data_IF_373578505785
#
_entry.id   IF_373578505785
#
_cell.length_a   1.000
_cell.length_b   1.000
_cell.length_c   1.000
_cell.angle_alpha   90.00
_cell.angle_beta   90.00
_cell.angle_gamma   90.00
#
_symmetry.space_group_name_H-M   'P 1'
#
loop_
_entity.id
_entity.type
_entity.pdbx_description
1 polymer ?
#
# COMPACT_ATOMS: atom_id res chain seq x y z
N UNK A 1 38.93 -19.25 40.40
CA UNK A 1 38.96 -18.45 38.69
C UNK A 1 38.46 -19.58 38.18
N UNK A 2 37.84 -19.31 37.05
CA UNK A 2 36.52 -20.28 35.82
C UNK A 2 35.65 -20.95 36.19
N UNK A 3 34.64 -20.20 36.44
CA UNK A 3 33.63 -20.11 35.59
C UNK A 3 32.55 -20.82 35.32
N UNK A 4 31.13 -20.57 35.49
CA UNK A 4 30.56 -21.61 35.17
C UNK A 4 29.68 -21.30 33.37
N UNK A 5 29.84 -22.42 32.82
CA UNK A 5 29.15 -22.24 31.59
C UNK A 5 27.78 -22.80 31.38
N UNK A 6 26.80 -21.70 31.40
CA UNK A 6 24.98 -22.22 31.06
C UNK A 6 25.04 -22.28 29.63
N UNK A 7 24.63 -23.92 29.05
CA UNK A 7 24.47 -23.96 27.54
C UNK A 7 23.36 -23.37 27.27
N UNK A 8 23.12 -21.97 26.80
CA UNK A 8 22.19 -21.34 26.46
C UNK A 8 21.94 -21.84 24.82
N UNK A 9 20.79 -22.95 24.75
CA UNK A 9 20.58 -23.13 23.18
C UNK A 9 19.92 -21.83 22.67
N UNK A 10 20.78 -21.40 21.57
CA UNK A 10 19.97 -20.39 20.96
C UNK A 10 19.02 -20.94 20.02
N UNK A 11 17.95 -20.92 20.31
CA UNK A 11 16.80 -20.96 19.09
C UNK A 11 16.92 -20.46 18.10
N UNK A 12 17.58 -20.81 16.72
CA UNK A 12 17.19 -19.85 15.85
C UNK A 12 15.31 -20.10 15.58
N UNK A 13 14.85 -18.44 15.66
CA UNK A 13 13.84 -18.30 15.06
C UNK A 13 13.62 -17.50 14.30
N UNK A 14 13.78 -18.43 13.16
CA UNK A 14 13.79 -17.24 11.92
C UNK A 14 11.71 -17.25 11.74
N UNK A 15 11.55 -16.23 12.26
CA UNK A 15 9.88 -16.11 12.23
C UNK A 15 9.78 -14.30 12.03
N UNK A 16 10.23 -13.70 11.72
CA UNK A 16 9.20 -12.30 11.12
C UNK A 16 8.26 -12.51 10.35
N UNK A 17 7.26 -13.44 11.17
CA UNK A 17 5.90 -12.68 10.67
C UNK A 17 6.17 -11.85 11.05
N UNK A 18 5.03 -10.79 10.42
CA UNK A 18 5.07 -8.99 10.15
C UNK A 18 3.63 -9.34 11.48
N UNK A 19 4.41 -8.55 12.58
CA UNK A 19 3.24 -8.52 13.44
C UNK A 19 2.08 -7.91 12.94
N UNK A 20 0.75 -8.37 12.63
CA UNK A 20 -0.47 -7.73 11.93
C UNK A 20 -0.93 -8.47 10.67
N UNK A 21 0.07 -9.22 9.95
CA UNK A 21 -0.16 -9.24 8.97
C UNK A 21 -0.95 -10.92 8.30
N UNK A 22 -2.64 -11.47 8.48
CA UNK A 22 -2.96 -12.69 8.68
C UNK A 22 -2.80 -12.74 6.76
N UNK A 23 -2.45 -12.75 6.25
CA UNK A 23 -2.18 -13.16 4.80
C UNK A 23 -1.72 -14.46 4.61
N UNK A 24 -2.50 -15.41 3.71
CA UNK A 24 -1.94 -16.46 3.35
C UNK A 24 -1.94 -16.88 1.71
N UNK A 25 -1.86 -15.29 1.08
CA UNK A 25 -1.93 -15.46 -0.34
C UNK A 25 -1.11 -14.37 -0.69
N UNK A 26 0.33 -14.47 -0.21
CA UNK A 26 1.53 -13.64 -0.84
C UNK A 26 1.30 -14.47 -2.37
N UNK A 27 1.94 -13.39 -3.65
CA UNK A 27 2.58 -13.69 -4.13
C UNK A 27 4.19 -13.85 -3.46
N UNK A 28 5.18 -14.36 -4.76
CA UNK A 28 6.91 -14.19 -4.54
C UNK A 28 7.30 -12.67 -4.31
N UNK A 29 8.64 -12.12 -3.70
CA UNK A 29 9.22 -10.94 -3.99
C UNK A 29 9.40 -10.65 -5.50
N UNK A 30 9.23 -9.21 -5.60
CA UNK A 30 9.82 -8.33 -6.73
C UNK A 30 10.51 -7.73 -6.35
N UNK A 31 12.04 -7.46 -7.51
CA UNK A 31 12.75 -6.52 -7.06
C UNK A 31 13.08 -5.87 -8.54
N UNK A 32 12.75 -4.74 -9.20
CA UNK A 32 12.53 -4.61 -10.01
C UNK A 32 13.87 -2.86 -10.90
N UNK A 33 13.63 -2.24 -9.56
CA UNK A 33 14.17 -0.96 -10.08
C UNK A 33 15.55 -1.29 -8.91
N UNK A 34 16.62 -1.11 -9.50
CA UNK A 34 17.65 -0.72 -8.70
C UNK A 34 17.65 0.97 -8.08
N UNK A 35 18.20 1.15 -6.80
CA UNK A 35 18.28 2.23 -6.72
C UNK A 35 19.04 3.35 -7.61
N UNK A 36 18.56 4.08 -8.68
CA UNK A 36 19.15 4.95 -9.30
C UNK A 36 19.14 6.00 -8.37
N UNK A 37 20.45 7.39 -9.25
CA UNK A 37 20.78 8.34 -9.29
C UNK A 37 19.56 9.24 -7.96
N UNK A 38 18.45 8.95 -8.44
CA UNK A 38 17.24 9.95 -7.98
C UNK A 38 16.18 8.71 -6.93
N UNK A 39 15.81 7.94 -7.41
CA UNK A 39 15.11 7.04 -6.01
C UNK A 39 14.91 5.08 -6.48
N UNK A 40 14.00 4.73 -5.87
CA UNK A 40 13.63 3.32 -6.08
C UNK A 40 12.51 3.01 -5.96
N UNK A 41 12.03 2.62 -7.35
CA UNK A 41 10.48 2.28 -7.35
C UNK A 41 10.09 0.86 -7.56
N UNK A 42 9.45 0.26 -6.70
CA UNK A 42 8.73 -1.04 -6.88
C UNK A 42 7.01 -0.94 -6.88
N UNK A 43 7.09 -0.37 -8.19
CA UNK A 43 5.89 -0.06 -8.93
C UNK A 43 5.19 -1.16 -9.32
N UNK A 44 3.31 -1.81 -8.49
CA UNK A 44 2.80 -2.17 -8.76
C UNK A 44 2.32 -2.48 -10.19
N UNK A 45 2.11 -1.35 -10.88
CA UNK A 45 1.83 -1.37 -12.28
C UNK A 45 2.91 -1.55 -13.17
N UNK A 46 4.48 -1.36 -13.03
CA UNK A 46 5.20 -2.20 -13.54
C UNK A 46 5.70 -3.58 -13.22
N UNK A 47 5.61 -3.82 -12.21
CA UNK A 47 5.49 -5.64 -12.01
C UNK A 47 4.53 -6.10 -12.44
N UNK A 48 3.38 -5.64 -12.54
CA UNK A 48 2.08 -6.60 -13.09
C UNK A 48 2.64 -6.57 -14.70
N UNK A 49 2.94 -5.72 -15.75
CA UNK A 49 3.09 -5.48 -16.96
C UNK A 49 4.38 -6.86 -17.02
N UNK A 50 5.42 -6.27 -16.41
CA UNK A 50 6.67 -7.05 -16.66
C UNK A 50 6.23 -8.72 -15.92
N UNK A 51 5.67 -8.47 -15.20
CA UNK A 51 5.33 -10.38 -14.18
C UNK A 51 3.91 -10.90 -15.09
N UNK A 52 3.35 -10.73 -16.16
CA UNK A 52 2.00 -10.98 -16.54
C UNK A 52 1.21 -12.42 -16.35
N UNK A 53 2.06 -13.19 -16.12
CA UNK A 53 1.98 -14.80 -16.00
C UNK A 53 2.33 -15.51 -14.51
N UNK A 54 2.23 -13.92 -13.76
CA UNK A 54 2.39 -14.39 -12.17
C UNK A 54 0.91 -14.21 -11.28
N UNK A 55 0.33 -14.00 -12.14
CA UNK A 55 -1.50 -13.63 -12.01
C UNK A 55 -1.33 -13.22 -10.64
N UNK A 56 -0.74 -11.66 -10.33
CA UNK A 56 -0.86 -10.77 -9.06
C UNK A 56 -2.37 -10.10 -9.07
N UNK A 57 -2.93 -10.47 -8.46
CA UNK A 57 -4.85 -9.50 -8.43
C UNK A 57 -4.50 -8.37 -8.84
N UNK A 58 -5.50 -7.86 -8.96
CA UNK A 58 -5.85 -6.57 -9.52
C UNK A 58 -5.64 -5.53 -8.53
N UNK A 59 -6.20 -5.76 -7.18
CA UNK A 59 -6.11 -5.03 -6.08
C UNK A 59 -5.69 -5.78 -4.93
N UNK A 60 -4.14 -5.92 -4.69
CA UNK A 60 -4.01 -6.09 -3.37
C UNK A 60 -4.19 -5.76 -2.24
N UNK A 61 -4.62 -6.35 -1.19
CA UNK A 61 -4.25 -5.80 0.14
C UNK A 61 -3.71 -5.26 0.98
N UNK A 62 -2.80 -5.93 1.00
CA UNK A 62 -1.21 -5.54 1.75
C UNK A 62 0.04 -5.89 0.96
N UNK A 63 0.76 -5.38 1.65
CA UNK A 63 2.05 -5.33 0.67
C UNK A 63 2.89 -5.16 1.97
N UNK A 64 4.01 -6.30 1.72
CA UNK A 64 5.27 -6.63 2.46
C UNK A 64 6.69 -5.85 1.48
N UNK A 65 7.36 -5.37 2.34
CA UNK A 65 8.43 -4.75 2.13
C UNK A 65 9.88 -4.90 2.39
N UNK A 66 11.23 -5.24 2.08
CA UNK A 66 12.23 -5.91 2.43
C UNK A 66 13.05 -5.11 1.16
N UNK A 67 14.48 -5.02 2.08
CA UNK A 67 15.56 -4.44 1.35
C UNK A 67 16.07 -5.59 0.69
N UNK A 68 16.97 -5.40 -0.36
CA UNK A 68 17.36 -7.15 -0.85
C UNK A 68 18.24 -8.26 0.17
N UNK A 69 18.99 -7.03 1.13
CA UNK A 69 19.36 -7.76 2.52
C UNK A 69 18.36 -8.30 3.38
N UNK A 70 17.37 -8.41 3.56
CA UNK A 70 16.56 -9.04 3.91
C UNK A 70 16.01 -8.18 5.22
N UNK A 71 16.34 -7.13 5.64
CA UNK A 71 16.10 -5.45 6.61
C UNK A 71 14.78 -5.85 6.07
N UNK A 72 14.03 -5.59 7.29
CA UNK A 72 12.30 -4.96 7.10
C UNK A 72 12.08 -3.06 6.61
N UNK A 73 11.34 -3.09 6.20
CA UNK A 73 11.85 -1.55 5.55
C UNK A 73 11.67 -0.92 6.90
N UNK A 74 11.08 -0.78 7.95
CA UNK A 74 10.65 0.12 9.60
C UNK A 74 11.93 0.04 9.83
N UNK A 75 12.78 -0.73 9.75
CA UNK A 75 14.38 -1.24 10.61
C UNK A 75 15.21 -0.79 9.22
N UNK A 76 15.29 -0.45 8.68
CA UNK A 76 15.96 0.05 7.34
C UNK A 76 16.09 1.56 7.79
N UNK A 77 15.95 2.55 8.51
CA UNK A 77 15.77 4.00 9.11
C UNK A 77 15.68 4.65 8.17
N UNK A 78 14.77 4.34 6.59
CA UNK A 78 14.55 5.12 5.50
C UNK A 78 13.26 6.19 5.75
N UNK A 79 13.04 7.14 4.74
CA UNK A 79 11.59 7.40 4.99
C UNK A 79 11.00 7.10 3.40
N UNK A 80 10.09 5.83 3.48
CA UNK A 80 9.40 5.45 2.19
C UNK A 80 7.75 5.61 2.34
N UNK A 81 7.70 5.59 0.99
CA UNK A 81 5.66 5.44 0.45
C UNK A 81 5.52 4.02 0.33
N UNK A 82 4.30 3.77 0.88
CA UNK A 82 3.79 1.99 0.70
C UNK A 82 2.79 1.86 0.90
N UNK A 83 2.30 1.55 -0.50
CA UNK A 83 0.83 1.37 -0.23
C UNK A 83 0.27 -0.45 -1.57
N UNK A 84 -0.48 -1.20 -1.02
CA UNK A 84 -0.77 -2.31 -1.46
C UNK A 84 -1.14 -2.07 -3.22
N UNK A 85 -2.02 -0.89 -3.52
CA UNK A 85 -2.34 -0.44 -4.73
C UNK A 85 -1.47 0.07 -5.51
N UNK A 86 -0.54 0.72 -5.24
CA UNK A 86 0.22 1.56 -5.72
C UNK A 86 2.20 0.80 -5.92
N UNK A 87 2.21 0.51 -5.03
CA UNK A 87 3.68 -0.49 -4.63
C UNK A 87 4.65 0.47 -3.80
N UNK A 88 5.46 0.55 -4.06
CA UNK A 88 6.65 1.20 -2.80
C UNK A 88 7.77 2.15 -3.82
N UNK A 89 8.01 3.26 -2.72
CA UNK A 89 8.62 4.41 -3.58
C UNK A 89 9.66 5.20 -2.04
N UNK A 90 10.98 4.71 -2.64
CA UNK A 90 12.00 5.64 -2.11
C UNK A 90 12.36 6.65 -3.01
N UNK A 91 12.76 8.22 -2.31
CA UNK A 91 12.88 9.09 -2.75
C UNK A 91 14.81 9.34 -2.42
N UNK A 92 15.71 9.54 -3.21
CA UNK A 92 17.02 9.70 -2.82
C UNK A 92 16.82 11.50 -1.77
N UNK A 93 16.35 12.32 -2.47
CA UNK A 93 16.19 13.60 -1.68
C UNK A 93 15.35 13.85 -0.64
N UNK A 94 14.23 12.58 -0.01
CA UNK A 94 14.50 12.46 1.04
C UNK A 94 14.84 11.87 2.22
N UNK A 95 15.91 11.34 1.54
CA UNK A 95 17.04 10.69 2.79
C UNK A 95 18.42 11.50 3.26
N UNK A 96 18.60 11.07 4.32
CA UNK A 96 19.55 11.82 5.19
C UNK A 96 20.82 11.76 4.20
N UNK A 97 21.13 10.80 4.00
CA UNK A 97 22.79 10.22 2.92
C UNK A 97 22.32 10.36 1.39
N UNK A 98 21.50 10.87 1.33
CA UNK A 98 20.87 11.12 0.01
C UNK A 98 21.00 9.66 -1.33
N UNK A 99 21.06 8.65 -0.42
CA UNK A 99 20.47 7.25 -1.22
C UNK A 99 19.73 6.49 -0.81
N UNK A 100 19.02 5.59 -1.41
CA UNK A 100 18.03 4.72 -0.86
C UNK A 100 18.52 3.43 -1.12
N UNK A 101 18.15 2.57 -0.26
CA UNK A 101 18.37 0.99 0.03
C UNK A 101 17.60 0.59 -1.22
N UNK A 102 18.25 -0.58 -1.82
CA UNK A 102 17.51 -1.40 -2.87
C UNK A 102 16.17 -2.45 -2.04
N UNK A 103 15.46 -2.15 -2.41
CA UNK A 103 14.47 -2.80 -2.26
C UNK A 103 13.82 -4.10 -2.87
N UNK A 104 12.39 -4.82 -2.11
CA UNK A 104 11.78 -5.67 -2.90
C UNK A 104 10.69 -6.00 -2.22
N UNK A 105 9.55 -5.89 -3.02
CA UNK A 105 8.03 -6.03 -2.44
C UNK A 105 7.55 -7.53 -2.82
N UNK A 106 6.42 -7.66 -1.97
CA UNK A 106 5.61 -8.56 -2.80
C UNK A 106 4.10 -8.16 -1.91
N UNK A 107 2.84 -8.72 -2.70
CA UNK A 107 1.74 -8.57 -2.95
C UNK A 107 0.50 -9.83 -2.18
N UNK A 108 -0.03 -8.89 -1.01
CA UNK A 108 -1.45 -9.66 -0.37
C UNK A 108 -2.23 -9.96 -1.33
N UNK A 109 -2.66 -10.82 -2.03
CA UNK A 109 -3.85 -10.90 -3.04
C UNK A 109 -5.59 -11.45 -2.07
N UNK A 110 -5.12 -11.14 -0.62
CA UNK A 110 -6.95 -11.53 0.16
C UNK A 110 -7.43 -10.57 0.05
N UNK A 111 -9.05 -10.90 -0.16
CA UNK A 111 -10.21 -9.77 0.61
C UNK A 111 -9.87 -9.38 2.07
N UNK A 112 -9.31 -8.40 2.35
CA UNK A 112 -9.21 -7.84 3.55
C UNK A 112 -10.58 -6.08 3.44
N UNK A 113 -11.66 -6.22 4.99
CA UNK A 113 -11.86 -5.27 5.14
C UNK A 113 -10.65 -4.35 5.80
N UNK A 114 -11.23 -2.69 5.51
CA UNK A 114 -10.20 -2.23 6.30
C UNK A 114 -10.30 -2.40 7.94
N UNK A 115 -10.07 -2.57 8.67
CA UNK A 115 -9.78 -2.58 9.98
C UNK A 115 -9.69 -0.86 10.81
N UNK A 116 -10.80 -0.62 11.82
CA UNK A 116 -10.24 0.77 12.44
C UNK A 116 -10.31 0.68 13.76
N UNK A 117 -9.73 1.38 14.14
CA UNK A 117 -8.93 1.59 16.10
C UNK A 117 -9.96 2.72 16.59
N UNK A 118 -10.11 3.51 15.55
CA UNK A 118 -11.29 4.87 16.20
C UNK A 118 -12.66 4.61 15.24
N UNK A 119 -12.97 5.81 14.97
CA UNK A 119 -14.29 6.09 14.63
C UNK A 119 -14.11 6.14 12.89
N UNK A 120 -14.90 5.69 12.30
CA UNK A 120 -15.45 5.84 10.65
C UNK A 120 -15.72 7.12 10.42
N UNK A 121 -15.46 7.91 9.58
CA UNK A 121 -16.44 9.13 9.16
C UNK A 121 -17.45 8.63 8.41
N UNK A 122 -18.75 9.38 7.98
CA UNK A 122 -19.37 9.36 6.70
C UNK A 122 -18.80 8.91 5.62
N UNK A 123 -19.16 8.74 4.59
CA UNK A 123 -18.78 8.07 3.20
C UNK A 123 -18.78 9.65 2.48
N UNK A 124 -17.80 10.15 1.65
CA UNK A 124 -17.48 11.48 0.64
C UNK A 124 -17.51 10.68 -0.99
N UNK A 125 -18.34 11.18 -1.52
CA UNK A 125 -17.86 11.06 -3.07
C UNK A 125 -17.68 12.69 -3.61
N UNK A 126 -17.16 13.18 -3.84
CA UNK A 126 -16.63 14.46 -4.19
C UNK A 126 -16.28 14.62 -5.86
N UNK A 127 -16.14 13.80 -6.41
CA UNK A 127 -15.44 13.51 -7.71
C UNK A 127 -16.47 12.89 -8.73
N UNK A 128 -16.86 12.99 -9.88
CA UNK A 128 -17.23 11.75 -10.44
C UNK A 128 -16.66 11.02 -11.47
N UNK A 129 -16.42 9.81 -11.93
CA UNK A 129 -15.80 9.06 -13.28
C UNK A 129 -15.65 9.91 -14.51
N UNK A 130 -15.00 11.04 -14.62
CA UNK A 130 -15.30 12.31 -15.80
C UNK A 130 -13.63 12.25 -16.34
N UNK A 131 -13.48 13.04 -17.40
CA UNK A 131 -12.31 13.05 -17.70
C UNK A 131 -11.43 12.29 -17.62
N UNK A 132 -10.28 12.29 -17.16
CA UNK A 132 -9.31 11.55 -16.56
C UNK A 132 -9.29 10.64 -15.59
N UNK A 133 -10.77 10.06 -14.55
CA UNK A 133 -11.41 9.35 -13.94
C UNK A 133 -12.12 9.99 -12.46
N UNK A 134 -11.83 9.44 -11.80
CA UNK A 134 -12.47 9.35 -10.39
C UNK A 134 -11.12 9.85 -9.13
N UNK A 135 -11.84 10.26 -8.39
CA UNK A 135 -10.22 11.21 -7.73
C UNK A 135 -10.67 11.57 -6.50
N UNK A 136 -11.30 10.93 -5.43
CA UNK A 136 -11.30 10.80 -3.67
C UNK A 136 -10.37 11.25 -3.11
N UNK A 137 -9.60 12.46 -3.77
CA UNK A 137 -7.94 13.05 -2.77
C UNK A 137 -8.46 13.49 -1.49
N UNK A 138 -7.45 13.23 -0.78
CA UNK A 138 -7.52 13.61 0.89
C UNK A 138 -7.22 14.92 0.94
N UNK A 139 -6.69 15.91 0.07
CA UNK A 139 -6.58 17.04 0.60
C UNK A 139 -7.51 17.96 0.15
N UNK A 140 -8.50 17.28 -0.83
CA UNK A 140 -9.56 18.30 -1.41
C UNK A 140 -10.79 18.03 -0.59
N UNK A 141 -11.26 16.57 0.36
CA UNK A 141 -11.64 16.03 0.71
C UNK A 141 -12.10 16.75 1.93
N UNK A 142 -10.53 17.02 2.66
CA UNK A 142 -10.33 17.53 4.21
C UNK A 142 -10.86 18.45 4.03
N UNK A 143 -10.24 20.10 2.77
CA UNK A 143 -10.80 20.91 2.50
C UNK A 143 -12.38 21.31 2.46
N UNK A 144 -13.25 20.25 1.81
CA UNK A 144 -14.38 20.54 2.43
C UNK A 144 -14.79 20.15 3.20
N UNK A 145 -14.69 19.41 4.23
CA UNK A 145 -15.03 18.47 5.17
C UNK A 145 -13.80 18.64 6.79
N UNK A 146 -14.21 19.55 7.51
CA UNK A 146 -13.44 19.69 8.61
C UNK A 146 -13.77 18.54 9.36
N UNK A 147 -14.33 17.53 8.96
CA UNK A 147 -14.74 16.17 10.33
C UNK A 147 -14.13 15.29 9.98
N UNK A 148 -13.37 15.08 8.72
CA UNK A 148 -11.78 14.73 8.64
C UNK A 148 -10.52 14.94 9.01
N UNK A 149 -10.16 13.96 10.04
CA UNK A 149 -9.43 14.20 10.95
C UNK A 149 -8.24 14.44 9.81
N UNK A 150 -7.01 15.26 10.63
CA UNK A 150 -5.38 15.00 10.02
C UNK A 150 -4.61 14.23 9.66
N UNK A 151 -4.59 13.32 9.95
CA UNK A 151 -3.83 12.02 9.62
C UNK A 151 -5.04 10.83 10.26
N UNK A 152 -5.47 10.74 9.21
CA UNK A 152 -6.61 9.17 9.37
C UNK A 152 -5.56 8.02 9.35
N UNK A 153 -6.42 6.98 10.31
CA UNK A 153 -5.31 5.49 9.77
C UNK A 153 -5.73 4.98 9.28
N UNK A 154 -6.94 4.49 8.46
CA UNK A 154 -7.25 3.84 7.60
C UNK A 154 -8.14 4.16 6.91
N UNK A 155 -8.40 4.07 5.45
CA UNK A 155 -9.49 4.46 4.33
C UNK A 155 -9.93 3.29 4.02
N UNK A 156 -11.57 3.48 3.56
CA UNK A 156 -12.48 2.25 3.49
C UNK A 156 -13.07 3.25 2.14
N UNK A 157 -13.02 2.19 0.73
CA UNK A 157 -13.36 2.99 -0.22
C UNK A 157 -14.89 1.59 -1.03
N UNK A 158 -15.92 2.51 -1.25
CA UNK A 158 -16.87 1.19 -1.72
C UNK A 158 -17.39 2.10 -2.95
N UNK A 159 -17.95 1.31 -4.07
CA UNK A 159 -18.54 1.66 -5.63
C UNK A 159 -20.14 2.47 -4.76
N UNK A 160 -20.21 3.38 -5.85
CA UNK A 160 -21.86 4.40 -5.37
C UNK A 160 -22.69 3.52 -5.69
N UNK A 161 -22.50 3.08 -6.97
CA UNK A 161 -23.73 2.06 -7.64
C UNK A 161 -24.81 1.16 -6.76
N UNK A 162 -23.59 0.29 -5.59
CA UNK A 162 -24.53 -0.98 -5.10
C UNK A 162 -23.70 -1.27 -3.36
N UNK A 163 -22.60 0.10 -3.10
CA UNK A 163 -21.92 -0.22 -2.15
C UNK A 163 -21.09 -1.15 -1.83
N UNK A 164 -20.69 -2.11 -3.10
CA UNK A 164 -19.99 -3.38 -2.96
C UNK A 164 -18.52 -2.28 -2.57
N UNK A 165 -17.69 -3.25 -2.02
CA UNK A 165 -16.01 -3.72 -1.79
C UNK A 165 -15.71 -2.84 -2.95
N UNK A 166 -14.53 -1.66 -3.18
CA UNK A 166 -14.10 -1.64 -4.80
C UNK A 166 -13.00 -2.40 -5.14
N UNK A 167 -12.61 -3.55 -4.54
CA UNK A 167 -12.00 -4.69 -5.31
C UNK A 167 -12.99 -5.53 -6.15
N UNK A 168 -13.66 -5.04 -5.64
CA UNK A 168 -14.96 -6.00 -6.52
C UNK A 168 -15.09 -5.43 -8.01
N UNK A 169 -14.72 -4.19 -8.62
CA UNK A 169 -14.99 -3.83 -9.70
C UNK A 169 -13.93 -4.20 -10.89
N UNK A 170 -12.95 -4.85 -10.17
CA UNK A 170 -11.59 -5.59 -10.78
C UNK A 170 -10.80 -4.26 -11.65
N UNK A 171 -11.19 -3.13 -11.01
CA UNK A 171 -10.34 -1.90 -11.59
C UNK A 171 -8.60 -1.59 -11.02
N UNK A 172 -7.61 -1.18 -11.65
CA UNK A 172 -6.46 -0.67 -11.28
C UNK A 172 -6.49 0.77 -10.34
N UNK A 173 -6.72 0.66 -9.05
CA UNK A 173 -7.17 2.01 -8.39
C UNK A 173 -5.79 2.41 -7.40
N UNK A 174 -6.05 3.43 -6.49
CA UNK A 174 -5.24 3.42 -5.61
C UNK A 174 -5.40 4.20 -4.53
N UNK A 175 -5.04 3.57 -3.31
CA UNK A 175 -5.34 3.69 -2.38
C UNK A 175 -4.32 3.99 -1.16
N UNK A 176 -5.02 5.03 -0.80
CA UNK A 176 -3.44 5.55 0.61
C UNK A 176 -4.52 6.60 1.72
N UNK A 177 -4.48 6.13 3.16
CA UNK A 177 -5.15 6.80 3.66
C UNK A 177 -4.93 8.74 4.13
N UNK A 178 -3.39 8.73 3.61
CA UNK A 178 -2.93 10.60 3.76
C UNK A 178 -3.02 10.73 2.61
N UNK A 179 -3.12 10.29 1.05
CA UNK A 179 -2.98 10.65 -0.24
C UNK A 179 -4.67 10.55 -0.65
N UNK A 180 -5.79 9.61 -0.08
CA UNK A 180 -7.38 9.46 -0.66
C UNK A 180 -7.00 8.42 -1.63
N UNK A 181 -8.38 8.33 -2.19
CA UNK A 181 -8.19 7.06 -3.48
C UNK A 181 -8.18 8.06 -4.87
N UNK A 182 -7.66 7.24 -5.92
CA UNK A 182 -8.16 8.12 -7.38
C UNK A 182 -8.22 6.42 -8.62
N UNK A 183 -8.98 6.38 -8.85
CA UNK A 183 -8.86 5.77 -10.07
C UNK A 183 -8.53 6.30 -11.57
N UNK A 184 -8.16 6.32 -12.51
CA UNK A 184 -7.32 6.46 -13.68
C UNK A 184 -8.10 5.91 -15.22
N UNK A 185 -8.86 6.53 -15.67
CA UNK A 185 -9.40 6.29 -17.04
C UNK A 185 -8.79 5.55 -17.84
N UNK A 186 -7.17 6.09 -17.73
CA UNK A 186 -6.08 5.62 -18.91
C UNK A 186 -5.49 4.08 -18.65
N UNK A 187 -5.80 3.60 -17.25
CA UNK A 187 -4.80 2.54 -16.94
C UNK A 187 -6.04 1.55 -16.75
N UNK A 188 -7.31 1.59 -17.04
CA UNK A 188 -8.48 0.75 -17.11
C UNK A 188 -8.47 -0.06 -18.49
N UNK A 189 -8.86 -1.43 -18.82
CA UNK A 189 -9.13 -2.19 -20.01
C UNK A 189 -10.41 -1.65 -20.61
N UNK A 190 -11.17 -1.14 -19.97
CA UNK A 190 -12.62 -0.16 -20.42
C UNK A 190 -12.56 1.47 -21.01
N UNK A 191 -11.00 1.83 -20.16
CA UNK A 191 -10.84 3.34 -20.39
C UNK A 191 -11.67 3.77 -19.34
N UNK A 192 -12.65 3.48 -18.52
CA UNK A 192 -13.33 4.20 -17.82
C UNK A 192 -13.21 3.83 -16.26
N UNK A 193 -13.32 4.57 -15.30
CA UNK A 193 -13.56 4.31 -14.08
C UNK A 193 -15.06 4.35 -13.38
N UNK A 194 -15.13 3.16 -12.86
CA UNK A 194 -16.69 3.52 -12.22
C UNK A 194 -16.63 4.28 -10.82
N UNK A 195 -17.43 4.35 -10.33
CA UNK A 195 -18.12 5.93 -9.27
C UNK A 195 -17.66 5.36 -7.84
N UNK A 196 -16.54 6.26 -6.99
CA UNK A 196 -16.75 5.67 -5.99
C UNK A 196 -16.59 6.22 -4.89
N UNK A 197 -16.58 5.98 -3.85
CA UNK A 197 -16.50 7.23 -2.46
C UNK A 197 -15.97 6.59 -1.05
N UNK A 198 -15.34 7.37 -0.79
CA UNK A 198 -14.10 7.04 0.31
C UNK A 198 -14.99 7.56 1.97
N UNK A 199 -14.63 6.58 3.11
CA UNK A 199 -14.49 7.42 4.31
C UNK A 199 -13.15 6.96 4.93
N UNK A 200 -12.84 8.00 5.93
CA UNK A 200 -11.79 8.08 6.78
C UNK A 200 -12.05 7.62 8.11
N UNK A 201 -11.28 6.43 8.64
CA UNK A 201 -11.03 6.54 10.39
C UNK A 201 -10.18 7.06 10.78
N UNK A 202 -10.70 7.93 11.82
CA UNK A 202 -10.31 8.87 12.58
C UNK A 202 -9.98 8.34 14.16
N UNK A 203 -9.23 8.98 15.23
CA UNK A 203 -9.13 8.67 16.49
C UNK A 203 -10.77 9.13 16.80
#
# INVERSE_FOLDING_TARGET
>A
MKTFAVLVLAVVVCSHAVEGSNCNQWTKFYSRDQPTAAADYESLYRIRREHSCDNICKVPSDIDVETLEGVYYRDAGEVVQIGPTFGFACFNNKQPDRKCLDYKVRFCCMEKTPKCTGKWTPFYNRDRPSYSGDWETFTELRQAHKSICAKPSAIDVKLVKNGKDYRTAGEVVSVNPSKGFWCQNKLQKDKRCEDYKVRFCCP
#
